data_IF_142182071578
#
_entry.id   IF_142182071578
#
_cell.length_a   1.000
_cell.length_b   1.000
_cell.length_c   1.000
_cell.angle_alpha   90.00
_cell.angle_beta   90.00
_cell.angle_gamma   90.00
#
_symmetry.space_group_name_H-M   'P 1'
#
loop_
_entity.id
_entity.type
_entity.pdbx_description
1 polymer ?
#
# COMPACT_ATOMS: atom_id res chain seq x y z
N UNK A 1 11.64 -39.82 21.97
CA UNK A 1 10.77 -38.66 22.24
C UNK A 1 12.17 -37.47 21.89
N UNK A 2 11.83 -36.26 20.72
CA UNK A 2 12.98 -35.55 20.14
C UNK A 2 11.92 -34.30 20.15
N UNK A 3 12.30 -33.26 20.52
CA UNK A 3 11.65 -31.87 21.28
C UNK A 3 12.03 -31.28 20.21
N UNK A 4 11.80 -30.83 19.08
CA UNK A 4 11.55 -29.79 18.42
C UNK A 4 11.11 -28.71 18.61
N UNK A 5 11.82 -27.91 19.20
CA UNK A 5 11.76 -26.16 19.50
C UNK A 5 10.95 -25.48 18.78
N UNK A 6 9.64 -25.28 19.63
CA UNK A 6 8.86 -23.42 18.93
C UNK A 6 9.99 -22.48 18.99
N UNK A 7 10.48 -22.10 17.99
CA UNK A 7 10.83 -21.71 17.59
C UNK A 7 10.41 -19.87 16.98
N UNK A 8 9.08 -19.48 17.97
CA UNK A 8 8.43 -18.38 17.42
C UNK A 8 9.47 -17.51 17.04
N UNK A 9 8.57 -16.61 15.78
CA UNK A 9 9.05 -16.29 15.16
C UNK A 9 9.36 -14.36 15.48
N UNK A 10 8.92 -14.49 17.08
CA UNK A 10 8.99 -12.44 17.40
C UNK A 10 9.86 -13.13 19.10
N UNK A 11 11.02 -12.12 19.29
CA UNK A 11 11.27 -12.44 20.27
C UNK A 11 10.74 -11.57 21.53
N UNK A 12 10.13 -11.70 22.65
CA UNK A 12 9.42 -11.14 23.59
C UNK A 12 9.87 -9.87 24.15
N UNK A 13 9.77 -8.72 23.14
CA UNK A 13 10.01 -7.15 23.32
C UNK A 13 9.37 -6.13 24.61
N UNK A 14 9.32 -5.92 25.40
CA UNK A 14 8.42 -5.41 26.20
C UNK A 14 7.33 -4.38 25.23
N UNK A 15 6.00 -4.77 25.56
CA UNK A 15 4.80 -3.35 24.76
C UNK A 15 5.64 -2.02 24.65
N UNK A 16 5.76 -1.22 24.01
CA UNK A 16 6.38 0.09 24.05
C UNK A 16 5.08 0.84 24.80
N UNK A 17 5.17 1.54 25.89
CA UNK A 17 4.49 2.63 26.60
C UNK A 17 3.41 3.49 25.45
N UNK A 18 2.28 3.91 25.95
CA UNK A 18 1.19 4.76 25.15
C UNK A 18 1.79 5.58 24.19
N UNK A 19 2.31 6.70 24.81
CA UNK A 19 2.93 7.89 24.29
C UNK A 19 4.11 7.52 23.01
N UNK A 20 4.76 6.92 22.87
CA UNK A 20 5.64 5.94 22.29
C UNK A 20 5.15 5.46 21.31
N UNK A 21 4.06 4.39 21.35
CA UNK A 21 3.46 3.65 20.17
C UNK A 21 2.53 5.17 19.23
N UNK A 22 1.82 6.31 19.67
CA UNK A 22 1.83 7.02 19.21
C UNK A 22 2.59 8.27 18.54
N UNK A 23 3.66 8.21 19.02
CA UNK A 23 4.88 9.01 18.71
C UNK A 23 5.38 8.31 17.69
N UNK A 24 5.22 6.60 17.27
CA UNK A 24 5.56 5.96 16.08
C UNK A 24 4.91 5.99 15.10
N UNK A 25 3.58 5.84 15.57
CA UNK A 25 2.34 6.50 14.25
C UNK A 25 2.44 7.38 13.85
N UNK A 26 2.33 8.59 14.30
CA UNK A 26 2.36 9.68 13.93
C UNK A 26 4.12 10.07 12.91
N UNK A 27 5.01 9.06 13.52
CA UNK A 27 5.96 9.64 12.50
C UNK A 27 5.69 8.59 11.21
N UNK A 28 5.22 7.55 11.63
CA UNK A 28 5.22 6.70 10.49
C UNK A 28 4.16 7.20 9.34
N UNK A 29 3.09 7.72 9.67
CA UNK A 29 1.76 8.38 9.09
C UNK A 29 1.39 10.00 8.80
N UNK A 30 2.18 10.45 9.86
CA UNK A 30 1.32 11.69 10.31
C UNK A 30 0.45 11.78 11.25
N UNK A 31 0.18 13.15 11.58
CA UNK A 31 -0.80 13.25 12.89
C UNK A 31 -1.90 12.85 11.97
N UNK A 32 -3.37 11.74 12.18
CA UNK A 32 -4.71 11.88 11.97
C UNK A 32 -5.58 12.68 12.88
N UNK A 33 -6.11 13.34 12.33
CA UNK A 33 -7.59 14.02 13.19
C UNK A 33 -8.35 13.08 13.98
N UNK A 34 -8.98 13.30 15.11
CA UNK A 34 -9.99 12.70 15.61
C UNK A 34 -11.28 12.89 14.63
N UNK A 35 -11.57 11.41 14.23
CA UNK A 35 -12.97 11.76 13.49
C UNK A 35 -13.95 10.70 14.07
N UNK A 36 -15.54 10.94 14.38
CA UNK A 36 -16.45 10.34 15.01
C UNK A 36 -16.56 8.82 13.59
N UNK A 37 -17.03 7.84 14.61
CA UNK A 37 -17.35 6.51 14.01
C UNK A 37 -18.56 6.48 13.20
N UNK A 38 -19.07 7.53 13.35
CA UNK A 38 -20.36 8.02 12.26
C UNK A 38 -20.12 8.16 11.15
N UNK A 39 -19.20 9.07 11.08
CA UNK A 39 -18.20 9.85 9.84
C UNK A 39 -17.73 8.60 8.98
N UNK A 40 -17.12 7.91 9.87
CA UNK A 40 -16.59 6.78 8.87
C UNK A 40 -17.35 5.14 8.65
N UNK A 41 -18.26 5.41 8.92
CA UNK A 41 -19.60 4.29 8.61
C UNK A 41 -20.10 4.90 6.90
N UNK A 42 -20.49 6.25 7.21
CA UNK A 42 -20.97 6.57 5.78
C UNK A 42 -20.18 6.82 4.54
N UNK A 43 -18.42 6.63 4.36
CA UNK A 43 -17.60 6.64 3.44
C UNK A 43 -17.72 5.31 3.09
N UNK A 44 -17.51 4.18 4.09
CA UNK A 44 -17.60 2.87 3.42
C UNK A 44 -19.41 2.50 2.39
N UNK A 45 -19.79 2.83 3.11
CA UNK A 45 -21.42 2.88 1.75
C UNK A 45 -21.04 3.45 0.69
N UNK A 46 -20.62 4.42 0.86
CA UNK A 46 -20.17 5.64 -0.76
C UNK A 46 -19.22 4.52 -2.06
N UNK A 47 -18.44 3.71 -0.91
CA UNK A 47 -17.48 3.17 -1.82
C UNK A 47 -18.05 1.69 -2.67
N UNK A 48 -19.08 1.26 -1.77
CA UNK A 48 -19.48 -0.13 -2.32
C UNK A 48 -20.85 0.26 -3.89
N UNK A 49 -20.98 1.72 -4.31
CA UNK A 49 -21.57 2.12 -5.80
C UNK A 49 -20.57 2.09 -6.92
N UNK A 50 -19.24 1.08 -6.60
CA UNK A 50 -18.33 1.83 -7.69
C UNK A 50 -18.78 1.19 -9.31
N UNK A 51 -19.97 0.88 -9.85
CA UNK A 51 -19.85 1.23 -10.81
C UNK A 51 -20.32 2.20 -12.07
N UNK A 52 -19.70 3.72 -11.66
CA UNK A 52 -19.87 4.77 -12.29
C UNK A 52 -18.25 4.63 -12.79
N UNK A 53 -17.19 4.36 -12.06
CA UNK A 53 -15.64 5.46 -12.33
C UNK A 53 -15.40 4.42 -13.46
N UNK A 54 -15.52 3.21 -13.90
CA UNK A 54 -14.84 2.33 -14.82
C UNK A 54 -15.42 3.24 -16.12
N UNK A 55 -16.89 4.22 -16.33
CA UNK A 55 -17.43 4.59 -17.36
C UNK A 55 -16.47 6.16 -17.70
N UNK A 56 -16.21 6.34 -16.38
CA UNK A 56 -15.12 7.86 -16.11
C UNK A 56 -14.19 7.77 -17.38
N UNK A 57 -13.50 6.24 -17.23
CA UNK A 57 -12.08 5.99 -17.54
C UNK A 57 -11.98 5.69 -18.97
N UNK A 58 -13.40 4.88 -19.25
CA UNK A 58 -13.73 4.73 -21.00
C UNK A 58 -13.72 5.94 -21.59
N UNK A 59 -14.80 6.76 -21.33
CA UNK A 59 -15.03 8.02 -21.82
C UNK A 59 -13.45 9.42 -21.99
N UNK A 60 -12.69 9.08 -20.76
CA UNK A 60 -11.57 10.03 -20.82
C UNK A 60 -10.74 9.35 -22.23
N UNK A 61 -10.75 7.96 -22.24
CA UNK A 61 -10.01 7.34 -22.96
C UNK A 61 -10.31 7.34 -24.67
N UNK A 62 -11.75 7.65 -24.73
CA UNK A 62 -12.36 7.83 -26.06
C UNK A 62 -11.85 9.33 -26.27
N UNK A 63 -11.86 10.01 -25.75
CA UNK A 63 -11.77 11.76 -26.20
C UNK A 63 -10.14 11.54 -25.84
N UNK A 64 -9.37 11.26 -25.94
CA UNK A 64 -8.10 11.72 -25.88
C UNK A 64 -7.17 11.00 -27.28
N UNK A 65 -8.35 10.59 -29.04
CA UNK A 65 -7.63 10.00 -29.74
C UNK A 65 -7.97 11.80 -30.96
N UNK A 66 -7.04 12.73 -30.49
CA UNK A 66 -6.55 13.68 -30.97
C UNK A 66 -5.28 13.78 -31.33
N UNK A 67 -4.52 14.13 -32.56
CA UNK A 67 -3.20 14.06 -33.10
C UNK A 67 -2.43 15.22 -32.08
N UNK A 68 -1.40 14.45 -31.05
CA UNK A 68 -0.82 15.50 -30.32
C UNK A 68 0.07 16.30 -31.56
N UNK A 69 0.36 17.26 -31.33
CA UNK A 69 1.77 18.20 -31.52
C UNK A 69 3.24 18.16 -30.69
N UNK A 70 4.13 17.76 -31.45
CA UNK A 70 5.37 17.65 -31.30
C UNK A 70 5.94 18.93 -30.52
N UNK A 71 6.31 18.29 -29.33
CA UNK A 71 6.49 19.50 -28.23
C UNK A 71 7.96 19.30 -28.10
N UNK A 72 9.16 19.97 -28.85
CA UNK A 72 10.19 19.81 -28.03
C UNK A 72 10.84 19.64 -26.73
N UNK A 73 11.99 18.96 -26.29
CA UNK A 73 12.16 18.93 -24.77
C UNK A 73 12.81 20.37 -24.40
N UNK A 74 12.34 21.25 -23.47
CA UNK A 74 13.76 22.17 -23.04
C UNK A 74 14.57 21.52 -22.22
N UNK A 75 16.03 22.15 -22.45
CA UNK A 75 17.10 21.76 -21.45
C UNK A 75 17.10 22.32 -20.37
N UNK A 76 17.67 21.93 -18.91
CA UNK A 76 18.76 22.27 -18.42
C UNK A 76 17.58 23.08 -17.17
N UNK A 77 18.39 22.59 -15.73
CA UNK A 77 19.12 22.92 -14.75
C UNK A 77 18.26 23.87 -13.91
N UNK A 78 18.38 23.04 -12.43
CA UNK A 78 18.56 23.97 -10.98
C UNK A 78 18.67 22.25 -10.17
N UNK A 79 20.00 22.67 -9.63
CA UNK A 79 20.24 21.65 -8.55
C UNK A 79 19.66 22.25 -7.19
N UNK A 80 19.12 21.62 -6.21
CA UNK A 80 18.50 21.97 -5.06
C UNK A 80 19.70 21.30 -4.23
N UNK A 81 19.88 21.87 -3.07
CA UNK A 81 20.60 21.79 -1.97
C UNK A 81 20.23 20.57 -1.11
N UNK A 82 21.41 19.27 -1.18
CA UNK A 82 21.15 17.84 -0.49
C UNK A 82 21.00 18.19 1.03
N UNK A 83 19.85 17.83 1.43
CA UNK A 83 19.81 17.64 2.99
C UNK A 83 20.34 16.81 3.67
N UNK A 84 21.45 16.52 4.65
CA UNK A 84 22.55 15.64 5.08
C UNK A 84 21.21 14.22 4.97
N UNK A 85 21.63 13.40 4.58
CA UNK A 85 21.25 11.74 4.53
C UNK A 85 20.80 11.10 5.84
N UNK A 86 19.61 11.09 6.48
CA UNK A 86 19.13 10.31 7.54
C UNK A 86 19.69 8.91 7.54
N UNK A 87 20.44 8.14 8.94
CA UNK A 87 20.78 7.62 9.33
C UNK A 87 19.72 6.31 8.74
N UNK A 88 20.59 5.64 7.53
CA UNK A 88 19.69 4.00 7.06
C UNK A 88 19.52 3.07 8.27
N UNK A 89 18.42 2.75 8.81
CA UNK A 89 18.56 2.07 9.89
C UNK A 89 18.26 0.96 8.68
N UNK A 90 19.46 -0.21 8.33
CA UNK A 90 19.16 -1.66 8.01
C UNK A 90 18.28 -2.52 8.42
N UNK A 91 17.15 -2.47 7.93
CA UNK A 91 16.49 -3.56 8.47
C UNK A 91 16.36 -4.94 7.32
N UNK A 92 16.95 -6.37 7.47
CA UNK A 92 16.70 -7.59 7.01
C UNK A 92 16.09 -7.12 5.43
N UNK A 93 16.25 -7.94 4.40
CA UNK A 93 15.63 -7.44 2.93
C UNK A 93 14.62 -8.00 2.89
N UNK A 94 13.92 -7.55 1.30
CA UNK A 94 12.44 -7.52 0.95
C UNK A 94 12.13 -8.81 0.38
N UNK A 95 12.81 -10.06 0.55
CA UNK A 95 12.82 -11.56 -0.18
C UNK A 95 12.63 -12.82 0.98
N UNK A 96 12.34 -12.25 1.86
CA UNK A 96 12.23 -12.83 3.34
C UNK A 96 11.20 -13.26 4.24
N UNK A 97 10.03 -12.56 3.38
CA UNK A 97 8.47 -12.60 4.09
C UNK A 97 8.20 -13.98 3.91
N UNK A 98 8.00 -14.88 4.80
CA UNK A 98 7.20 -16.58 4.45
C UNK A 98 5.45 -16.17 4.62
N UNK A 99 5.13 -16.51 3.26
CA UNK A 99 3.72 -16.67 3.09
C UNK A 99 2.99 -16.87 4.40
N UNK A 100 1.85 -16.71 4.85
CA UNK A 100 1.09 -16.53 5.71
C UNK A 100 -0.01 -17.11 5.74
N UNK A 101 -1.19 -18.03 6.22
CA UNK A 101 -2.21 -17.99 6.06
C UNK A 101 -3.08 -17.41 7.17
N UNK A 102 -4.12 -17.21 6.53
CA UNK A 102 -5.51 -16.09 7.24
C UNK A 102 -5.24 -16.64 8.75
N UNK A 103 -4.86 -17.33 8.96
CA UNK A 103 -4.96 -17.54 10.93
C UNK A 103 -3.83 -17.14 11.44
N UNK A 104 -3.05 -17.20 11.02
CA UNK A 104 -1.43 -16.77 11.11
C UNK A 104 -1.64 -15.21 10.66
N UNK A 105 -1.68 -14.62 10.24
CA UNK A 105 -1.85 -13.22 9.85
C UNK A 105 -2.91 -12.29 10.40
N UNK A 106 -4.34 -12.95 10.72
CA UNK A 106 -4.91 -12.52 11.94
C UNK A 106 -4.52 -12.38 13.14
N UNK A 107 -3.74 -13.30 13.50
CA UNK A 107 -3.49 -13.80 14.87
C UNK A 107 -1.90 -12.47 15.05
N UNK A 108 -1.32 -12.56 14.11
CA UNK A 108 -0.38 -11.36 14.34
C UNK A 108 -0.60 -9.70 14.13
N UNK A 109 -1.72 -9.68 13.39
CA UNK A 109 -2.18 -8.49 13.06
C UNK A 109 -3.25 -8.37 14.97
N UNK A 110 -3.43 -9.21 15.40
CA UNK A 110 -4.37 -9.19 16.92
C UNK A 110 -2.73 -9.09 18.07
N UNK A 111 -1.72 -9.67 17.42
CA UNK A 111 -0.61 -9.56 18.75
C UNK A 111 0.33 -8.17 18.50
N UNK A 112 0.16 -7.80 17.27
CA UNK A 112 1.12 -6.33 16.64
C UNK A 112 0.79 -5.14 17.50
N UNK A 113 2.52 -5.09 17.93
CA UNK A 113 2.80 -3.50 19.21
C UNK A 113 3.74 -2.76 18.39
N UNK A 114 4.02 -2.87 16.81
CA UNK A 114 4.48 -2.00 16.18
C UNK A 114 3.72 -2.02 14.91
N UNK A 115 3.79 -0.41 14.63
CA UNK A 115 3.31 -0.31 13.07
C UNK A 115 3.93 -1.43 12.18
N UNK A 116 5.37 -1.74 11.99
CA UNK A 116 6.13 -2.79 11.04
C UNK A 116 5.09 -3.84 10.99
N UNK A 117 4.86 -4.42 12.30
CA UNK A 117 4.83 -5.83 12.19
C UNK A 117 3.24 -6.03 11.77
N UNK A 118 2.47 -4.68 11.19
CA UNK A 118 1.14 -4.52 10.83
C UNK A 118 1.83 -4.98 9.15
N UNK A 119 2.36 -4.17 9.03
CA UNK A 119 2.98 -3.84 7.60
C UNK A 119 3.59 -5.44 7.08
N UNK A 120 4.44 -6.23 8.02
CA UNK A 120 5.00 -7.32 7.70
C UNK A 120 4.07 -8.32 7.12
N UNK A 121 2.76 -8.67 8.20
CA UNK A 121 2.07 -9.67 8.45
C UNK A 121 0.98 -9.48 6.96
N UNK A 122 0.77 -8.48 7.05
CA UNK A 122 -0.31 -8.20 5.73
C UNK A 122 0.40 -8.88 4.63
N UNK A 123 2.03 -8.07 4.71
CA UNK A 123 2.75 -8.88 3.07
C UNK A 123 3.08 -10.01 2.72
N UNK A 124 3.32 -10.77 4.44
CA UNK A 124 3.24 -12.05 4.44
C UNK A 124 1.60 -12.68 3.81
N UNK A 125 0.87 -12.39 4.00
CA UNK A 125 -0.44 -12.94 3.78
C UNK A 125 -0.57 -12.30 1.78
N UNK A 126 -0.41 -11.42 1.48
CA UNK A 126 -0.79 -11.15 0.35
C UNK A 126 0.25 -12.07 -0.30
N UNK A 127 1.63 -12.69 0.14
CA UNK A 127 2.55 -13.12 -0.62
C UNK A 127 1.92 -14.56 -1.10
N UNK A 128 1.25 -15.08 -0.38
CA UNK A 128 0.30 -16.46 -0.56
C UNK A 128 -0.43 -15.90 -1.54
N UNK A 129 -1.08 -14.93 -1.99
CA UNK A 129 -2.07 -14.37 -3.08
C UNK A 129 -1.82 -14.04 -3.78
N UNK A 130 -0.61 -13.57 -3.74
CA UNK A 130 -0.52 -12.79 -5.30
C UNK A 130 0.87 -12.83 -5.54
N UNK A 131 1.16 -12.94 -7.02
CA UNK A 131 2.87 -12.99 -7.28
C UNK A 131 3.66 -11.68 -7.15
N UNK A 132 3.27 -10.44 -6.91
CA UNK A 132 3.78 -9.61 -6.26
C UNK A 132 2.89 -8.65 -5.44
N UNK A 133 3.04 -8.32 -4.14
CA UNK A 133 2.55 -7.22 -3.46
C UNK A 133 3.70 -6.05 -2.81
N UNK A 134 2.90 -4.85 -2.82
CA UNK A 134 3.52 -3.58 -2.40
C UNK A 134 2.70 -2.64 -1.41
N UNK A 135 3.05 -2.55 -0.36
CA UNK A 135 2.40 -1.72 0.66
C UNK A 135 3.07 0.04 0.31
N UNK A 136 2.16 0.97 0.23
CA UNK A 136 2.80 2.40 0.06
C UNK A 136 2.14 3.18 1.24
N UNK A 137 2.52 3.87 2.02
CA UNK A 137 1.82 4.43 2.67
C UNK A 137 1.88 5.99 2.34
N UNK A 138 0.83 6.27 2.96
CA UNK A 138 0.07 8.19 2.68
C UNK A 138 0.56 9.23 3.14
N UNK A 139 0.68 9.91 2.69
CA UNK A 139 1.48 11.10 3.20
C UNK A 139 0.64 12.22 2.04
N UNK A 140 -0.37 12.34 2.19
CA UNK A 140 -1.38 13.56 1.05
C UNK A 140 -0.37 14.55 1.09
N UNK A 141 -0.35 15.24 -0.50
CA UNK A 141 -0.57 14.62 -1.55
C UNK A 141 0.23 13.64 -1.94
N UNK A 142 0.91 12.80 -1.60
CA UNK A 142 1.58 11.54 -1.92
C UNK A 142 1.72 10.42 -1.13
N UNK A 143 1.69 9.24 -2.11
CA UNK A 143 1.91 7.75 -1.73
C UNK A 143 3.76 7.72 -1.33
N UNK A 144 4.24 6.99 -0.28
CA UNK A 144 5.66 7.06 -0.59
C UNK A 144 5.54 5.53 -0.49
N UNK A 145 6.26 4.40 -1.28
CA UNK A 145 6.60 2.82 -1.36
C UNK A 145 7.08 2.24 0.19
N UNK A 146 6.45 1.43 0.29
CA UNK A 146 7.00 1.05 1.73
C UNK A 146 7.86 -0.40 2.15
N UNK A 147 6.87 -1.37 1.34
CA UNK A 147 7.58 -2.24 1.58
C UNK A 147 6.87 -3.72 0.80
N UNK A 148 7.81 -4.53 0.33
CA UNK A 148 7.34 -5.74 -0.80
C UNK A 148 7.44 -6.27 -0.81
N UNK A 149 7.22 -7.55 -1.88
CA UNK A 149 7.51 -8.97 -1.38
C UNK A 149 7.04 -9.41 -3.20
N UNK A 150 7.46 -10.62 -3.55
CA UNK A 150 7.50 -11.09 -4.35
C UNK A 150 8.25 -10.82 -5.29
N UNK A 151 7.74 -11.50 -7.06
CA UNK A 151 8.53 -11.08 -8.44
C UNK A 151 9.34 -10.35 -8.73
N UNK A 152 10.49 -10.61 -8.16
CA UNK A 152 11.90 -9.88 -8.21
C UNK A 152 11.65 -8.50 -7.51
N UNK A 153 10.43 -8.01 -6.92
CA UNK A 153 10.51 -6.61 -6.16
C UNK A 153 11.82 -6.66 -5.33
N UNK A 154 12.19 -5.44 -4.73
CA UNK A 154 12.96 -5.75 -3.81
C UNK A 154 12.42 -4.03 -3.00
N UNK A 155 12.34 -4.39 -1.81
CA UNK A 155 11.95 -3.31 -0.61
C UNK A 155 12.79 -1.38 -1.37
N UNK A 156 14.35 -1.61 -1.32
CA UNK A 156 15.04 -0.88 -1.97
C UNK A 156 14.36 -0.05 -2.90
N UNK A 157 13.48 -1.03 -4.12
CA UNK A 157 13.01 -0.57 -5.39
C UNK A 157 11.98 0.44 -4.84
N UNK A 158 10.96 -0.47 -4.37
CA UNK A 158 9.87 0.37 -3.96
C UNK A 158 10.26 1.68 -3.36
N UNK A 159 10.84 1.55 -1.88
CA UNK A 159 11.23 2.92 -1.48
C UNK A 159 11.79 4.14 -2.21
N UNK A 160 11.80 3.75 -3.37
CA UNK A 160 12.24 4.97 -4.48
C UNK A 160 10.72 4.97 -4.50
N UNK A 161 9.54 4.69 -4.63
CA UNK A 161 8.78 5.41 -5.33
C UNK A 161 7.94 6.23 -4.61
N UNK A 162 8.10 7.36 -5.27
CA UNK A 162 7.07 8.59 -4.98
C UNK A 162 6.22 9.10 -5.79
N UNK A 163 4.43 8.54 -5.33
CA UNK A 163 3.38 8.73 -6.64
C UNK A 163 2.77 9.81 -6.08
N UNK A 164 2.67 10.95 -7.35
CA UNK A 164 1.57 11.82 -6.90
C UNK A 164 0.11 11.35 -6.90
N UNK A 165 -0.46 11.84 -5.80
CA UNK A 165 -1.85 11.45 -5.66
C UNK A 165 -2.83 12.09 -6.76
N UNK A 166 -2.45 14.16 -6.81
CA UNK A 166 -3.13 14.78 -7.84
C UNK A 166 -2.80 14.79 -9.15
N UNK A 167 -2.16 13.34 -9.80
CA UNK A 167 -1.83 13.12 -11.14
C UNK A 167 -2.86 12.45 -11.71
N UNK A 168 -3.23 12.29 -12.62
CA UNK A 168 -3.77 11.00 -13.19
C UNK A 168 -3.35 9.89 -13.12
N UNK A 169 -3.33 8.56 -12.53
CA UNK A 169 -3.03 7.19 -12.02
C UNK A 169 -4.45 6.65 -11.90
N UNK A 170 -3.47 5.43 -11.45
CA UNK A 170 -4.57 4.43 -10.70
C UNK A 170 -4.21 4.30 -9.05
N UNK A 171 -3.80 5.32 -8.63
CA UNK A 171 -3.31 5.80 -7.48
C UNK A 171 -4.20 6.71 -7.17
N UNK A 172 -4.55 8.20 -8.29
CA UNK A 172 -4.96 9.14 -7.80
C UNK A 172 -6.89 8.93 -7.92
N UNK A 173 -7.08 7.99 -7.84
CA UNK A 173 -8.45 7.78 -7.98
C UNK A 173 -9.16 7.47 -6.34
N UNK A 174 -8.04 6.97 -5.58
CA UNK A 174 -8.25 6.62 -4.32
C UNK A 174 -8.51 8.10 -3.46
N UNK A 175 -8.26 9.50 -4.11
CA UNK A 175 -8.48 10.54 -3.23
C UNK A 175 -9.80 11.10 -3.46
N UNK A 176 -10.76 10.53 -4.29
CA UNK A 176 -12.21 10.53 -5.06
C UNK A 176 -13.29 9.38 -4.18
N UNK A 177 -12.51 9.05 -3.01
CA UNK A 177 -13.02 7.84 -2.47
C UNK A 177 -13.39 6.22 -3.21
N UNK A 178 -12.75 6.00 -4.18
CA UNK A 178 -12.78 4.88 -4.76
C UNK A 178 -12.52 2.96 -3.63
N UNK A 179 -13.29 2.66 -3.38
CA UNK A 179 -13.10 1.54 -2.60
C UNK A 179 -12.27 0.26 -2.72
N UNK A 180 -11.96 -0.04 -4.26
CA UNK A 180 -10.43 -0.67 -4.45
C UNK A 180 -10.53 -0.33 -6.03
N UNK A 181 -9.52 -0.75 -6.67
CA UNK A 181 -9.31 -0.89 -8.16
C UNK A 181 -9.13 -2.26 -8.08
N UNK A 182 -9.49 -2.38 -9.43
CA UNK A 182 -9.30 -4.43 -9.94
C UNK A 182 -9.77 -4.19 -11.71
N UNK A 183 -8.15 -4.22 -12.23
CA UNK A 183 -8.35 -3.80 -13.71
C UNK A 183 -6.91 -3.73 -13.95
N UNK A 184 -6.88 -3.64 -15.12
CA UNK A 184 -5.65 -3.65 -16.04
C UNK A 184 -4.83 -1.89 -16.29
N UNK A 185 -3.56 -1.77 -15.71
CA UNK A 185 -3.32 -0.70 -15.85
C UNK A 185 -3.71 0.25 -16.80
N UNK A 186 -4.05 1.48 -16.90
CA UNK A 186 -4.05 2.73 -17.77
C UNK A 186 -3.01 3.26 -17.88
N UNK A 187 -3.01 3.32 -19.71
CA UNK A 187 -1.23 3.87 -20.08
C UNK A 187 -1.92 5.94 -19.53
N UNK A 188 -0.74 5.82 -18.51
CA UNK A 188 -0.73 7.47 -18.17
C UNK A 188 0.95 8.05 -17.95
N UNK A 189 1.51 9.23 -17.97
CA UNK A 189 2.48 9.15 -17.73
C UNK A 189 3.45 8.91 -16.36
N UNK A 190 2.39 8.57 -14.96
CA UNK A 190 2.35 8.24 -13.64
C UNK A 190 2.50 6.74 -13.76
N UNK A 191 1.57 6.24 -14.68
CA UNK A 191 0.91 4.81 -14.49
C UNK A 191 2.34 4.00 -15.25
N UNK A 192 2.72 4.75 -16.30
CA UNK A 192 4.48 4.39 -17.27
C UNK A 192 5.62 4.43 -16.52
N UNK A 193 5.45 5.50 -15.94
CA UNK A 193 6.54 5.35 -13.97
C UNK A 193 6.48 4.37 -13.60
N UNK A 194 5.03 4.16 -12.95
CA UNK A 194 5.27 3.03 -12.21
C UNK A 194 5.78 1.87 -12.75
N UNK A 195 5.11 1.45 -14.33
CA UNK A 195 5.51 -0.19 -14.31
C UNK A 195 7.11 0.08 -14.59
N UNK A 196 7.53 1.29 -15.67
CA UNK A 196 9.10 1.26 -15.63
C UNK A 196 10.24 1.35 -13.93
N UNK A 197 9.63 1.60 -13.18
CA UNK A 197 10.38 1.52 -12.11
C UNK A 197 9.97 -0.13 -11.39
N UNK A 198 9.13 -0.28 -11.44
CA UNK A 198 8.59 -1.88 -10.82
C UNK A 198 8.98 -3.24 -11.80
N UNK A 199 10.03 -2.87 -12.94
CA UNK A 199 10.16 -3.80 -13.48
C UNK A 199 9.88 -3.71 -14.68
N UNK A 200 9.61 -2.65 -15.28
CA UNK A 200 9.33 -2.61 -16.95
C UNK A 200 8.18 -3.31 -17.90
N UNK A 201 7.56 -4.12 -17.22
CA UNK A 201 6.76 -4.90 -17.88
C UNK A 201 4.99 -5.00 -16.86
N UNK A 202 4.33 -4.42 -17.78
CA UNK A 202 2.87 -4.41 -17.11
C UNK A 202 2.35 -5.33 -16.88
N UNK A 203 1.32 -5.65 -16.19
CA UNK A 203 0.59 -6.74 -15.32
C UNK A 203 -0.50 -6.85 -15.94
N UNK A 204 -1.06 -8.04 -16.36
CA UNK A 204 -2.43 -8.09 -16.97
C UNK A 204 -3.28 -7.52 -16.09
N UNK A 205 -3.43 -7.54 -15.11
CA UNK A 205 -4.50 -6.69 -14.10
C UNK A 205 -3.67 -6.54 -12.27
N UNK A 206 -4.07 -5.71 -12.14
CA UNK A 206 -3.76 -5.52 -10.61
C UNK A 206 -4.69 -4.86 -9.78
N UNK A 207 -4.58 -5.14 -8.48
CA UNK A 207 -5.74 -4.84 -7.27
C UNK A 207 -4.82 -3.86 -6.32
N UNK A 208 -6.06 -2.57 -6.12
CA UNK A 208 -5.32 -2.03 -5.31
C UNK A 208 -6.14 -1.64 -4.21
N UNK A 209 -6.14 -1.73 -3.04
CA UNK A 209 -7.10 -1.86 -2.01
C UNK A 209 -6.42 -0.21 -0.92
N UNK A 210 -7.29 0.74 -0.45
CA UNK A 210 -6.64 1.50 0.65
C UNK A 210 -7.43 0.73 1.51
N UNK A 211 -6.38 1.14 2.71
CA UNK A 211 -6.55 0.92 4.03
C UNK A 211 -6.46 2.22 4.53
N UNK A 212 -7.79 2.32 5.44
CA UNK A 212 -8.44 3.58 6.29
C UNK A 212 -8.40 3.35 7.62
N UNK A 213 -7.68 4.37 8.16
CA UNK A 213 -7.96 4.82 9.70
C UNK A 213 -8.92 5.78 10.30
N UNK A 214 -10.35 5.42 10.23
CA UNK A 214 -11.65 6.22 10.08
C UNK A 214 -11.85 6.30 8.51
N UNK A 215 -11.45 7.47 8.13
CA UNK A 215 -11.88 8.17 6.81
C UNK A 215 -10.61 8.34 6.15
N UNK A 216 -9.32 8.39 6.84
CA UNK A 216 -8.25 8.92 6.37
C UNK A 216 -7.42 7.56 5.44
N UNK A 217 -7.37 7.57 4.58
CA UNK A 217 -5.64 6.57 3.76
C UNK A 217 -4.76 6.68 4.67
N UNK A 218 -4.12 5.68 4.57
CA UNK A 218 -2.88 5.20 5.65
C UNK A 218 -2.06 4.54 4.44
N UNK A 219 -2.45 3.55 3.87
CA UNK A 219 -1.63 2.72 3.30
C UNK A 219 -2.47 2.26 2.21
N UNK A 220 -2.42 2.21 1.22
CA UNK A 220 -2.68 1.48 -0.41
C UNK A 220 -1.85 0.50 -0.68
N UNK A 221 -2.60 -1.17 -0.43
CA UNK A 221 -2.08 -2.19 -0.75
C UNK A 221 -2.33 -2.57 -2.21
N UNK A 222 -0.87 -2.57 -3.19
CA UNK A 222 -0.84 -2.91 -4.49
C UNK A 222 -0.86 -4.58 -4.61
N UNK A 223 -1.27 -5.07 -5.59
CA UNK A 223 -0.80 -6.39 -6.01
C UNK A 223 -1.35 -6.96 -7.22
N UNK A 224 -0.27 -7.53 -8.08
CA UNK A 224 -0.49 -8.35 -9.18
C UNK A 224 -0.08 -9.83 -9.37
N UNK A 225 -0.15 -10.28 -10.60
CA UNK A 225 0.20 -11.58 -10.81
C UNK A 225 1.60 -11.02 -12.06
N UNK A 226 2.02 -10.27 -12.36
CA UNK A 226 3.02 -10.29 -13.26
C UNK A 226 2.27 -10.50 -14.27
N UNK A 227 2.92 -9.86 -15.65
CA UNK A 227 2.45 -10.53 -16.85
C UNK A 227 2.48 -11.38 -17.41
N UNK A 228 2.85 -12.33 -17.03
CA UNK A 228 2.54 -13.59 -17.36
C UNK A 228 1.38 -14.32 -17.16
N UNK A 229 0.25 -14.04 -15.54
CA UNK A 229 -0.61 -14.40 -15.20
C UNK A 229 -1.29 -13.47 -15.05
N UNK A 230 -2.83 -13.42 -14.78
CA UNK A 230 -3.85 -12.86 -14.50
C UNK A 230 -4.05 -12.93 -13.08
N UNK A 231 -4.45 -12.17 -12.29
CA UNK A 231 -5.11 -12.01 -10.88
C UNK A 231 -6.46 -12.19 -11.13
N UNK A 232 -6.33 -14.26 -11.07
CA UNK A 232 -7.67 -14.92 -11.70
C UNK A 232 -8.55 -14.69 -10.21
N UNK A 233 -8.35 -14.57 -9.22
CA UNK A 233 -8.67 -15.13 -7.55
C UNK A 233 -9.72 -13.91 -7.48
N UNK A 234 -10.73 -14.69 -6.32
CA UNK A 234 -11.70 -14.19 -5.58
C UNK A 234 -10.85 -12.72 -4.48
N UNK A 235 -10.64 -11.80 -4.55
CA UNK A 235 -10.13 -10.83 -3.85
C UNK A 235 -10.83 -10.48 -2.45
N UNK A 236 -12.01 -11.08 -2.15
CA UNK A 236 -12.65 -11.03 -1.62
C UNK A 236 -12.25 -11.52 0.15
N UNK A 237 -11.47 -12.46 -0.45
CA UNK A 237 -10.13 -13.19 1.08
C UNK A 237 -9.79 -12.62 1.17
N UNK A 238 -9.09 -11.38 0.78
CA UNK A 238 -8.16 -10.31 1.41
C UNK A 238 -9.10 -9.36 2.34
N UNK A 239 -9.93 -9.17 1.82
CA UNK A 239 -10.75 -8.19 2.67
C UNK A 239 -10.88 -7.88 4.40
N UNK A 240 -11.57 -9.78 4.50
CA UNK A 240 -10.95 -9.29 6.53
C UNK A 240 -9.81 -9.02 6.76
N UNK A 241 -8.75 -9.91 6.01
CA UNK A 241 -7.39 -9.43 6.90
C UNK A 241 -6.79 -7.98 6.80
N UNK A 242 -7.61 -7.18 5.67
CA UNK A 242 -7.43 -5.78 5.37
C UNK A 242 -8.40 -4.85 6.82
N UNK A 243 -9.26 -5.75 7.01
CA UNK A 243 -10.57 -5.11 8.43
C UNK A 243 -9.58 -5.47 9.58
N UNK A 244 -8.64 -6.53 9.91
CA UNK A 244 -8.32 -6.53 10.80
C UNK A 244 -6.91 -6.09 10.74
N UNK A 245 -6.34 -5.26 10.01
CA UNK A 245 -5.05 -4.51 9.61
C UNK A 245 -5.76 -3.37 9.78
N UNK A 246 -6.87 -2.45 9.55
CA UNK A 246 -7.48 -1.53 10.46
C UNK A 246 -7.36 -1.15 11.69
N UNK A 247 -8.16 -2.28 12.49
CA UNK A 247 -8.44 -2.66 13.46
C UNK A 247 -7.02 -2.51 14.09
N UNK A 248 -6.10 -3.16 13.79
CA UNK A 248 -4.69 -3.23 14.62
C UNK A 248 -4.05 -1.89 14.74
N UNK A 249 -4.37 -1.19 13.27
CA UNK A 249 -3.73 0.60 13.63
C UNK A 249 -4.49 1.64 14.40
N UNK A 250 -6.01 1.22 14.70
CA UNK A 250 -6.40 1.87 15.74
C UNK A 250 -5.96 1.85 16.83
N UNK A 251 -5.78 0.01 17.03
CA UNK A 251 -5.75 -0.27 18.44
C UNK A 251 -3.74 0.45 18.85
N UNK A 252 -3.31 0.42 17.89
CA UNK A 252 -1.63 0.87 18.33
C UNK A 252 -1.85 2.53 17.85
N UNK A 253 -2.86 3.24 17.48
CA UNK A 253 -2.96 4.55 18.09
C UNK A 253 -3.31 4.88 19.33
N UNK A 254 -4.92 4.11 19.86
CA UNK A 254 -5.22 4.00 21.08
C UNK A 254 -4.49 3.67 22.38
N UNK A 255 -3.71 2.74 22.13
CA UNK A 255 -3.29 2.14 22.93
C UNK A 255 -1.84 3.05 23.32
N UNK A 256 -1.60 4.59 22.16
CA UNK A 256 -1.03 5.37 22.04
C UNK A 256 -1.47 6.70 23.28
N UNK A 257 -2.64 7.03 23.84
CA UNK A 257 -3.36 7.50 24.39
C UNK A 257 -3.59 7.40 25.77
#
# INVERSE_FOLDING_TARGET
>A
MDESADKGIFPAGARPDSDQAREEFDRFFGKVPPGTAEELAKSFEYAKSGTEESEIFERAAEQEEAPAPAVTPPSASAAAPEAPPRPIVRVPGANDIEPLDFHQATRLLEEATQVYEVSDALLGYARGMFGRAALFVSRAPWLEGWDAVGGGWSRGMIRKLEISLEEPSIFGIFQRGAGYYLGPIPKTPANDEFVRITGGKRPRNCLIVPILIGNRIVNLLYADNGHASELAADFSQIMPVLQTVGKAYERLIRSGD
#
